data_IF_325607998010
#
_entry.id   IF_325607998010
#
_cell.length_a   1.000
_cell.length_b   1.000
_cell.length_c   1.000
_cell.angle_alpha   90.00
_cell.angle_beta   90.00
_cell.angle_gamma   90.00
#
_symmetry.space_group_name_H-M   'P 1'
#
loop_
_entity.id
_entity.type
_entity.pdbx_description
1 polymer ?
#
# COMPACT_ATOMS: atom_id res chain seq x y z
N UNK A 1 -4.47 22.80 -3.92
CA UNK A 1 -3.61 21.39 -3.50
C UNK A 1 -4.64 20.36 -2.94
N UNK A 2 -4.69 19.02 -3.78
CA UNK A 2 -5.99 18.18 -3.86
C UNK A 2 -4.81 17.19 -2.07
N UNK A 3 -6.41 16.68 -1.80
CA UNK A 3 -6.71 16.81 -0.42
C UNK A 3 -7.60 15.60 -0.04
N UNK A 4 -6.84 14.51 0.49
CA UNK A 4 -7.37 12.86 0.80
C UNK A 4 -8.93 12.92 0.92
N UNK A 5 -9.80 12.57 0.19
CA UNK A 5 -11.22 12.61 0.44
C UNK A 5 -11.93 11.58 1.46
N UNK A 6 -11.24 10.43 1.28
CA UNK A 6 -11.67 9.59 2.76
C UNK A 6 -10.61 9.55 3.69
N UNK A 7 -10.92 10.05 5.07
CA UNK A 7 -9.84 9.94 6.16
C UNK A 7 -9.35 8.68 6.52
N UNK A 8 -8.51 8.47 7.17
CA UNK A 8 -7.40 7.14 7.24
C UNK A 8 -8.48 6.79 8.55
N UNK A 9 -8.77 5.65 8.38
CA UNK A 9 -9.73 5.17 10.18
C UNK A 9 -9.12 3.51 10.41
N UNK A 10 -9.60 2.95 11.21
CA UNK A 10 -9.44 1.98 11.77
C UNK A 10 -9.68 0.45 10.64
N UNK A 11 -10.18 1.07 9.12
CA UNK A 11 -10.14 -0.31 8.50
C UNK A 11 -9.07 0.08 7.67
N UNK A 12 -8.40 0.81 7.86
CA UNK A 12 -7.15 1.04 6.47
C UNK A 12 -5.76 0.16 7.46
N UNK A 13 -5.01 -0.48 6.37
CA UNK A 13 -3.74 -1.06 6.21
C UNK A 13 -2.61 0.13 6.77
N UNK A 14 -2.54 -0.18 8.46
CA UNK A 14 -1.81 0.87 9.02
C UNK A 14 -0.79 0.29 9.89
N UNK A 15 0.74 0.74 9.56
CA UNK A 15 2.41 0.73 10.03
C UNK A 15 2.67 1.61 10.86
N UNK A 16 2.43 1.56 12.37
CA UNK A 16 3.81 2.47 13.04
C UNK A 16 3.07 2.70 14.16
N UNK A 17 2.96 3.98 14.94
CA UNK A 17 2.41 4.18 16.40
C UNK A 17 0.94 5.19 15.93
N UNK A 18 0.17 4.58 16.66
CA UNK A 18 -1.38 5.33 16.69
C UNK A 18 -1.20 6.26 16.99
N UNK A 19 -0.15 6.92 18.15
CA UNK A 19 -0.40 7.73 18.43
C UNK A 19 1.19 8.97 17.65
N UNK A 20 1.70 8.74 16.13
CA UNK A 20 2.55 9.34 15.60
C UNK A 20 1.79 10.54 14.94
N UNK A 21 2.25 11.88 15.30
CA UNK A 21 2.10 12.99 14.64
C UNK A 21 2.04 13.06 13.25
N UNK A 22 2.71 12.29 12.14
CA UNK A 22 2.28 12.66 10.72
C UNK A 22 1.94 11.21 10.19
N UNK A 23 1.17 11.47 9.24
CA UNK A 23 0.73 10.06 8.70
C UNK A 23 0.70 10.39 7.23
N UNK A 24 1.98 9.21 6.43
CA UNK A 24 1.68 9.03 5.72
C UNK A 24 0.92 8.23 4.96
N UNK A 25 0.38 8.20 3.85
CA UNK A 25 -0.77 7.57 2.98
C UNK A 25 -0.48 7.62 1.60
N UNK A 26 -0.51 6.38 0.97
CA UNK A 26 0.35 5.64 -0.07
C UNK A 26 -1.01 5.04 -1.11
N UNK A 27 -0.88 5.32 -1.96
CA UNK A 27 -1.81 4.68 -2.92
C UNK A 27 -1.20 3.82 -3.62
N UNK A 28 -1.26 2.71 -3.64
CA UNK A 28 0.09 1.89 -4.65
C UNK A 28 -0.56 0.36 -5.31
N UNK A 29 0.56 0.03 -6.09
CA UNK A 29 0.03 -1.10 -6.90
C UNK A 29 1.03 -1.75 -6.98
N UNK A 30 0.70 -3.18 -6.61
CA UNK A 30 2.15 -4.16 -6.62
C UNK A 30 2.71 -4.15 -7.78
N UNK A 31 2.25 -4.40 -9.21
CA UNK A 31 3.15 -4.67 -10.17
C UNK A 31 3.84 -3.12 -10.61
N UNK A 32 3.25 -1.78 -10.02
CA UNK A 32 4.03 -1.04 -10.44
C UNK A 32 6.14 -0.79 -10.22
N UNK A 33 6.49 -0.53 -11.33
CA UNK A 33 7.83 -0.53 -11.12
C UNK A 33 8.40 0.62 -9.76
N UNK A 34 7.46 1.71 -10.25
CA UNK A 34 8.06 3.10 -9.63
C UNK A 34 7.37 3.22 -8.09
N UNK A 35 5.77 2.19 -7.57
CA UNK A 35 5.66 1.61 -6.43
C UNK A 35 6.62 0.71 -5.77
N UNK A 36 7.22 -0.21 -6.29
CA UNK A 36 8.79 -0.88 -6.00
C UNK A 36 10.17 -0.09 -5.56
N UNK A 37 10.10 1.36 -6.22
CA UNK A 37 11.23 1.69 -5.66
C UNK A 37 10.72 2.66 -5.23
N UNK A 38 10.16 3.10 -4.52
CA UNK A 38 8.93 3.83 -3.56
C UNK A 38 8.78 3.10 -2.76
N UNK A 39 8.36 1.47 -2.80
CA UNK A 39 8.40 0.82 -1.30
C UNK A 39 10.03 1.60 -0.52
N UNK A 40 10.84 0.83 -1.22
CA UNK A 40 12.72 1.21 -0.32
C UNK A 40 12.22 2.52 0.23
N UNK A 41 12.22 3.66 -0.31
CA UNK A 41 11.95 4.91 0.55
C UNK A 41 10.89 4.89 1.54
N UNK A 42 10.04 4.37 1.44
CA UNK A 42 8.81 4.29 2.63
C UNK A 42 9.43 3.63 3.63
N UNK A 43 10.22 2.00 3.86
CA UNK A 43 11.17 1.61 4.48
C UNK A 43 11.90 2.54 5.13
N UNK A 44 12.69 3.25 4.49
CA UNK A 44 13.68 4.21 5.35
C UNK A 44 13.05 5.40 5.77
N UNK A 45 11.98 5.85 5.67
CA UNK A 45 11.23 6.67 5.88
C UNK A 45 10.85 6.54 7.32
N UNK A 46 10.40 5.10 7.14
CA UNK A 46 9.99 4.40 8.92
C UNK A 46 10.79 4.45 9.62
N UNK A 47 11.89 3.56 9.22
CA UNK A 47 13.05 4.17 9.83
C UNK A 47 13.63 5.47 10.70
N UNK A 48 13.67 5.98 10.10
CA UNK A 48 13.73 7.71 10.36
C UNK A 48 13.00 8.02 11.70
N UNK A 49 11.55 8.41 10.78
CA UNK A 49 10.46 9.24 11.50
C UNK A 49 10.18 7.93 12.70
N UNK A 50 10.33 6.68 13.05
CA UNK A 50 9.63 5.89 13.75
C UNK A 50 8.24 6.04 14.45
N UNK A 51 8.10 6.18 15.61
CA UNK A 51 7.09 6.43 16.05
C UNK A 51 6.40 7.89 15.91
N UNK A 52 7.00 8.62 15.45
CA UNK A 52 6.76 9.92 14.53
C UNK A 52 5.85 9.84 13.36
N UNK A 53 5.88 8.11 12.60
CA UNK A 53 5.29 8.42 10.96
C UNK A 53 4.31 7.03 11.75
N UNK A 54 3.28 7.60 10.88
CA UNK A 54 2.35 6.23 10.42
C UNK A 54 2.32 6.32 9.28
N UNK A 55 2.43 5.33 8.94
CA UNK A 55 2.19 4.63 7.41
C UNK A 55 0.98 3.72 7.20
N UNK A 56 0.49 4.21 5.80
CA UNK A 56 -0.74 4.26 5.27
C UNK A 56 -1.04 3.77 4.01
N UNK A 57 -1.04 2.00 4.04
CA UNK A 57 -1.13 1.51 2.48
C UNK A 57 -2.89 1.35 1.39
N UNK A 58 -3.05 2.14 0.47
CA UNK A 58 -4.47 1.64 -0.32
C UNK A 58 -4.10 1.15 -1.32
N UNK A 59 -5.07 0.41 -1.82
CA UNK A 59 -4.94 0.04 -3.28
C UNK A 59 -5.52 0.49 -4.19
N UNK A 60 -4.27 0.25 -4.97
CA UNK A 60 -4.83 1.30 -6.50
C UNK A 60 -3.97 0.66 -7.53
N UNK A 61 -4.73 -0.62 -8.15
CA UNK A 61 -4.50 -1.79 -9.00
C UNK A 61 -4.97 -0.79 -10.31
N UNK A 62 -3.96 -0.72 -11.31
CA UNK A 62 -3.84 -0.30 -12.80
C UNK A 62 -4.12 -1.72 -13.54
N UNK A 63 -5.42 -2.22 -13.94
CA UNK A 63 -5.37 -3.37 -13.92
C UNK A 63 -5.27 -3.49 -15.79
N UNK A 64 -5.79 -1.95 -16.16
CA UNK A 64 -5.33 -1.95 -17.50
C UNK A 64 -3.70 -2.21 -17.88
N UNK A 65 -2.97 -1.78 -17.17
CA UNK A 65 -1.10 -1.46 -17.72
C UNK A 65 -0.49 -2.95 -17.02
N UNK A 66 -1.01 -3.27 -15.85
CA UNK A 66 -0.62 -4.46 -14.96
C UNK A 66 -1.56 -6.01 -14.76
N UNK A 67 -1.02 -6.65 -15.43
CA UNK A 67 -2.36 -7.99 -15.58
C UNK A 67 -2.34 -8.68 -14.20
N UNK A 68 -1.36 -8.64 -13.40
CA UNK A 68 -1.21 -9.10 -11.90
C UNK A 68 -1.86 -8.36 -11.19
N UNK A 69 -1.96 -6.91 -11.28
CA UNK A 69 -1.60 -5.91 -9.88
C UNK A 69 -3.23 -6.72 -8.85
N UNK A 70 -4.21 -6.73 -9.42
CA UNK A 70 -5.37 -7.27 -8.69
C UNK A 70 -5.27 -8.85 -8.10
N UNK A 71 -4.43 -9.37 -8.34
CA UNK A 71 -4.32 -10.61 -7.87
C UNK A 71 -3.49 -10.71 -6.90
N UNK A 72 -2.17 -9.93 -6.86
CA UNK A 72 -1.47 -9.11 -5.80
C UNK A 72 -2.10 -8.76 -4.97
N UNK A 73 -2.71 -7.13 -5.23
CA UNK A 73 -3.81 -6.93 -4.32
C UNK A 73 -4.97 -7.98 -3.08
N UNK A 74 -5.42 -8.54 -4.20
CA UNK A 74 -6.11 -9.81 -3.62
C UNK A 74 -5.02 -10.57 -2.62
N UNK A 75 -3.84 -10.72 -2.86
CA UNK A 75 -2.80 -11.78 -1.57
C UNK A 75 -2.50 -10.77 -0.34
N UNK A 76 -2.53 -10.28 -0.92
CA UNK A 76 -2.30 -8.72 0.31
C UNK A 76 -3.38 -9.00 0.96
N UNK A 77 -4.46 -8.66 0.68
CA UNK A 77 -5.73 -8.17 1.52
C UNK A 77 -6.12 -9.75 2.20
N UNK A 78 -5.74 -10.99 1.74
CA UNK A 78 -5.83 -12.37 2.01
C UNK A 78 -5.38 -12.65 3.13
N UNK A 79 -4.14 -12.13 2.87
CA UNK A 79 -3.11 -12.38 4.20
C UNK A 79 -3.12 -11.42 5.45
N UNK A 80 -3.62 -9.94 4.60
CA UNK A 80 -3.70 -9.69 5.76
C UNK A 80 -5.39 -9.56 6.78
N UNK A 81 -6.31 -10.51 6.17
CA UNK A 81 -7.63 -11.04 6.72
C UNK A 81 -7.22 -11.66 7.71
N UNK A 82 -6.21 -12.63 8.01
CA UNK A 82 -5.29 -13.71 8.73
C UNK A 82 -4.32 -12.87 9.79
N UNK A 83 -4.27 -11.46 9.29
CA UNK A 83 -3.04 -10.63 10.56
C UNK A 83 -1.51 -10.83 9.77
N UNK A 84 -1.43 -11.05 8.46
CA UNK A 84 -0.25 -11.12 7.92
C UNK A 84 -0.04 -10.04 6.63
N UNK A 85 -1.05 -9.00 6.97
CA UNK A 85 -0.85 -8.36 5.67
C UNK A 85 0.53 -7.72 4.96
N UNK A 86 1.64 -7.21 5.80
CA UNK A 86 2.81 -6.07 6.08
C UNK A 86 3.43 -6.99 5.87
N UNK A 87 3.49 -8.35 5.75
CA UNK A 87 4.21 -9.55 5.42
C UNK A 87 4.34 -9.68 4.29
N UNK A 88 3.06 -9.93 3.61
CA UNK A 88 2.36 -10.33 2.21
C UNK A 88 2.97 -9.28 1.11
N UNK A 89 2.77 -7.56 1.90
CA UNK A 89 3.26 -6.06 1.29
C UNK A 89 4.77 -6.32 1.18
N UNK A 90 5.35 -6.62 1.79
CA UNK A 90 7.02 -6.98 1.68
C UNK A 90 7.32 -8.06 0.80
N UNK A 91 6.72 -9.01 0.98
CA UNK A 91 7.17 -10.25 -0.06
C UNK A 91 6.61 -9.49 -1.77
N UNK A 92 5.84 -9.21 -1.70
CA UNK A 92 4.89 -8.59 -3.40
C UNK A 92 5.60 -7.82 -4.02
N UNK A 93 6.09 -6.61 -3.02
CA UNK A 93 7.59 -5.86 -3.64
C UNK A 93 8.81 -6.15 -3.86
N UNK A 94 9.58 -7.21 -3.05
CA UNK A 94 10.82 -7.69 -2.96
C UNK A 94 10.68 -9.10 -4.11
N UNK A 95 9.68 -9.18 -4.59
CA UNK A 95 9.56 -10.16 -5.46
C UNK A 95 8.81 -9.61 -7.01
N UNK A 96 8.97 -8.60 -7.20
CA UNK A 96 7.85 -7.93 -8.20
C UNK A 96 8.01 -8.68 -9.63
N UNK A 97 9.02 -8.87 -9.95
CA UNK A 97 9.65 -9.60 -10.75
C UNK A 97 9.09 -11.14 -11.12
N UNK A 98 8.79 -11.66 -9.82
CA UNK A 98 8.40 -12.98 -10.13
C UNK A 98 6.72 -12.52 -10.05
N UNK A 99 6.44 -11.90 -10.07
CA UNK A 99 4.79 -11.32 -9.79
C UNK A 99 3.93 -12.52 -10.51
N UNK A 100 2.73 -13.60 -9.86
CA UNK A 100 1.90 -14.75 -10.34
C UNK A 100 1.32 -15.76 -9.21
N UNK A 101 0.88 -16.65 -9.81
CA UNK A 101 -0.07 -17.14 -9.06
C UNK A 101 0.77 -18.19 -8.20
N UNK A 102 1.74 -18.58 -8.66
CA UNK A 102 3.09 -19.35 -7.80
C UNK A 102 3.50 -18.71 -6.84
N UNK A 103 3.98 -17.50 -6.98
CA UNK A 103 4.54 -16.52 -6.11
C UNK A 103 3.62 -16.18 -5.14
N UNK A 104 2.11 -16.28 -5.32
CA UNK A 104 0.99 -15.45 -4.36
C UNK A 104 0.44 -16.78 -3.51
N UNK A 105 0.61 -17.98 -4.09
CA UNK A 105 0.62 -19.27 -3.13
C UNK A 105 1.62 -19.60 -2.46
N UNK A 106 3.08 -19.72 -2.88
CA UNK A 106 4.22 -19.61 -1.78
C UNK A 106 4.26 -18.63 -0.67
N UNK A 107 3.62 -17.23 -0.69
CA UNK A 107 3.17 -16.40 0.32
C UNK A 107 2.35 -17.19 1.47
N UNK A 108 1.64 -17.34 1.12
CA UNK A 108 0.17 -17.76 1.79
C UNK A 108 0.91 -18.94 2.49
N UNK A 109 2.01 -19.98 2.02
CA UNK A 109 2.17 -21.23 2.53
C UNK A 109 3.16 -20.58 3.53
N UNK A 110 4.07 -19.86 3.41
CA UNK A 110 4.94 -19.63 3.43
C UNK A 110 4.38 -18.64 5.05
N UNK A 111 3.19 -18.24 5.02
CA UNK A 111 2.65 -17.95 6.75
C UNK A 111 1.79 -18.78 7.57
N UNK A 112 1.52 -19.95 6.92
CA UNK A 112 0.70 -21.30 7.21
C UNK A 112 -0.81 -21.31 7.62
N UNK A 113 -0.98 -20.05 6.15
CA UNK A 113 -1.99 -19.92 5.35
C UNK A 113 -2.45 -20.76 4.08
N UNK A 114 -3.65 -21.15 3.86
CA UNK A 114 -4.35 -22.06 3.01
C UNK A 114 -3.73 -21.42 1.30
N UNK A 115 -3.01 -22.18 0.50
CA UNK A 115 -2.69 -21.56 -1.06
C UNK A 115 -4.42 -21.76 -1.31
N UNK A 116 -5.28 -22.66 -1.46
CA UNK A 116 -6.01 -23.09 -2.16
C UNK A 116 -7.46 -22.34 -1.83
N UNK A 117 -7.48 -21.80 -0.04
CA UNK A 117 -8.22 -20.62 -0.12
C UNK A 117 -7.99 -19.37 -0.27
N UNK A 118 -6.84 -18.83 -0.67
CA UNK A 118 -6.34 -18.00 -1.79
C UNK A 118 -7.21 -17.92 -2.89
N UNK A 119 -6.68 -19.03 -3.82
CA UNK A 119 -7.20 -18.98 -4.95
C UNK A 119 -8.74 -18.78 -5.02
N UNK A 120 -9.41 -19.85 -4.55
CA UNK A 120 -10.92 -19.37 -4.66
C UNK A 120 -11.33 -18.20 -3.97
N UNK A 121 -10.66 -17.54 -3.05
CA UNK A 121 -10.95 -15.84 -2.46
C UNK A 121 -10.67 -15.07 -4.18
N UNK A 122 -9.71 -15.62 -4.99
CA UNK A 122 -9.60 -15.13 -6.29
C UNK A 122 -10.19 -14.94 -7.11
N UNK A 123 -11.30 -16.09 -7.27
CA UNK A 123 -12.14 -16.88 -8.47
C UNK A 123 -13.73 -16.44 -8.08
N UNK A 124 -14.19 -16.04 -6.50
CA UNK A 124 -15.33 -15.65 -5.61
C UNK A 124 -15.41 -14.40 -5.82
N UNK A 125 -14.08 -13.55 -5.94
CA UNK A 125 -14.07 -11.92 -5.41
C UNK A 125 -13.93 -11.79 -4.65
N UNK A 126 -13.85 -12.16 -3.14
CA UNK A 126 -14.02 -11.81 -1.61
C UNK A 126 -13.39 -10.36 -1.75
N UNK A 127 -12.06 -10.15 -2.02
CA UNK A 127 -11.50 -8.88 -1.41
C UNK A 127 -11.43 -7.99 -2.49
N UNK A 128 -12.52 -7.79 -3.54
CA UNK A 128 -12.81 -6.80 -4.54
C UNK A 128 -13.15 -5.67 -4.44
N UNK A 129 -14.75 -5.81 -3.11
CA UNK A 129 -15.25 -4.69 -2.51
C UNK A 129 -14.01 -3.82 -1.92
N UNK A 130 -12.78 -4.22 -1.35
CA UNK A 130 -11.85 -3.51 -0.60
C UNK A 130 -11.29 -3.02 -1.20
N UNK A 131 -10.50 -3.41 -2.40
CA UNK A 131 -9.61 -3.12 -3.60
C UNK A 131 -10.14 -1.97 -3.99
N UNK A 132 -11.63 -1.80 -4.41
CA UNK A 132 -12.24 -1.00 -5.05
C UNK A 132 -12.82 0.26 -4.43
N UNK A 133 -12.87 0.25 -3.27
CA UNK A 133 -13.31 1.34 -1.98
C UNK A 133 -11.85 1.73 -1.92
N UNK A 134 -10.71 1.30 -2.16
CA UNK A 134 -9.49 2.10 -1.60
C UNK A 134 -9.40 2.68 -2.97
N UNK A 135 -9.63 2.14 -4.18
CA UNK A 135 -9.36 2.51 -5.67
C UNK A 135 -10.19 3.79 -5.79
N UNK A 136 -11.53 4.04 -5.53
CA UNK A 136 -12.49 5.13 -5.70
C UNK A 136 -12.01 5.89 -4.83
N UNK A 137 -12.09 5.29 -3.46
CA UNK A 137 -11.07 6.58 -2.52
C UNK A 137 -10.23 7.51 -3.11
N UNK A 138 -9.39 6.88 -4.09
CA UNK A 138 -7.80 7.60 -4.67
C UNK A 138 -8.45 8.64 -5.49
N UNK A 139 -9.21 7.87 -6.46
CA UNK A 139 -9.50 8.61 -7.55
C UNK A 139 -10.69 9.98 -7.20
N UNK A 140 -11.42 9.98 -5.81
CA UNK A 140 -12.10 11.34 -5.46
C UNK A 140 -11.19 12.20 -5.06
N UNK A 141 -9.61 11.23 -4.61
CA UNK A 141 -8.95 12.24 -4.07
C UNK A 141 -7.89 12.70 -4.90
N UNK A 142 -7.87 12.72 -6.24
CA UNK A 142 -7.38 12.99 -7.42
C UNK A 142 -5.96 11.93 -7.56
N UNK A 143 -6.17 10.55 -7.47
CA UNK A 143 -5.05 10.11 -7.99
C UNK A 143 -5.23 9.57 -9.39
N UNK A 144 -4.09 9.99 -10.18
CA UNK A 144 -4.56 8.99 -11.78
C UNK A 144 -3.41 8.25 -12.00
N UNK A 145 -2.18 8.00 -11.09
CA UNK A 145 -1.18 7.20 -11.50
C UNK A 145 -1.04 6.60 -9.73
N UNK A 146 0.59 5.73 -10.21
CA UNK A 146 0.85 5.40 -8.84
C UNK A 146 2.10 5.22 -8.52
N UNK A 147 3.61 5.09 -7.92
CA UNK A 147 2.37 5.69 -6.45
C UNK A 147 2.21 7.03 -6.39
N UNK A 148 0.99 7.24 -5.78
CA UNK A 148 0.74 8.76 -5.08
C UNK A 148 0.47 8.58 -3.27
N UNK A 149 0.90 9.68 -3.14
CA UNK A 149 1.37 9.80 -1.40
C UNK A 149 0.57 11.13 -1.09
N UNK A 150 0.23 10.98 0.31
CA UNK A 150 -0.87 12.78 1.01
C UNK A 150 0.32 12.62 2.31
N UNK A 151 0.74 13.42 2.50
CA UNK A 151 1.29 13.75 3.79
C UNK A 151 0.37 14.44 4.73
N UNK A 152 -0.35 14.23 5.72
CA UNK A 152 -1.28 14.72 6.72
C UNK A 152 -2.80 14.97 5.92
N UNK A 153 -3.02 13.99 4.83
CA UNK A 153 -4.15 14.35 4.30
C UNK A 153 -4.19 16.04 2.68
N UNK A 154 -2.61 16.10 2.44
CA UNK A 154 -2.45 17.10 1.65
C UNK A 154 -1.77 16.28 0.51
N UNK A 155 -1.76 16.50 -0.59
CA UNK A 155 -0.88 15.44 -1.51
C UNK A 155 0.22 15.87 -1.93
N UNK A 156 1.13 15.33 -1.55
CA UNK A 156 2.83 15.24 -2.12
C UNK A 156 2.64 15.30 -4.05
N UNK A 157 3.14 16.36 -4.31
CA UNK A 157 3.33 16.26 -5.64
C UNK A 157 4.71 16.23 -6.17
N UNK A 158 5.70 16.12 -5.31
CA UNK A 158 7.38 15.87 -5.54
C UNK A 158 7.49 14.34 -5.74
N UNK A 159 8.63 14.03 -6.74
CA UNK A 159 9.31 13.16 -6.62
C UNK A 159 9.55 11.79 -5.63
N UNK A 160 8.95 10.60 -5.69
CA UNK A 160 9.04 9.71 -4.28
C UNK A 160 10.59 9.60 -4.41
N UNK A 161 11.11 10.47 -3.50
CA UNK A 161 12.90 10.98 -3.57
C UNK A 161 12.96 10.93 -1.09
N UNK A 162 13.60 9.92 -0.83
CA UNK A 162 13.95 10.31 0.34
C UNK A 162 13.98 11.72 1.12
N UNK A 163 15.25 12.48 0.45
CA UNK A 163 15.43 13.87 0.88
C UNK A 163 13.98 14.34 1.00
N UNK A 164 13.19 15.01 -0.14
CA UNK A 164 12.57 15.39 -0.17
C UNK A 164 10.85 15.00 0.91
N UNK A 165 10.91 13.53 1.04
CA UNK A 165 9.81 13.86 1.50
C UNK A 165 10.28 13.70 3.07
N UNK A 166 11.46 13.38 3.13
CA UNK A 166 11.44 13.99 4.86
C UNK A 166 11.46 15.25 5.21
N UNK A 167 12.14 16.37 4.64
CA UNK A 167 11.45 17.18 4.64
C UNK A 167 9.83 17.94 4.80
N UNK A 168 8.76 17.19 3.84
CA UNK A 168 8.10 17.41 3.96
C UNK A 168 7.21 16.98 5.62
N UNK A 169 8.06 15.91 5.64
CA UNK A 169 7.30 15.19 6.97
C UNK A 169 7.94 16.07 8.14
N UNK A 170 9.59 16.62 8.21
CA UNK A 170 9.70 17.22 9.37
C UNK A 170 8.77 18.48 9.40
N UNK A 171 8.56 19.23 8.24
CA UNK A 171 7.73 20.58 8.29
C UNK A 171 6.56 20.35 9.27
N UNK A 172 5.48 18.84 8.76
CA UNK A 172 4.42 18.59 9.16
C UNK A 172 4.43 18.32 10.77
N UNK A 173 5.45 17.92 11.09
CA UNK A 173 6.27 17.64 12.28
C UNK A 173 6.34 18.74 13.62
N UNK A 174 6.56 19.86 12.79
CA UNK A 174 6.43 21.03 13.34
C UNK A 174 5.45 22.52 13.44
N UNK A 175 4.42 22.15 12.16
CA UNK A 175 3.19 22.69 12.24
C UNK A 175 2.20 22.41 13.18
#
# INVERSE_FOLDING_TARGET
>A
MATLKVPVSASDHRQGSAHAKVTLVEFGDYQCPYCAEAYWIVKNLQQHFRDDLLFVFRNFPLTTAHPHAMAAAVTAEFAGSRGFFWEAHDELYENQDRLGLPLFRAIALKHGLSDEELYLAMQDGTYVPKIKSDFNGGVRSGVNGTPAFYIDGLRYDGAPEFTEMSQMIELSLVS
#
